data_IF_288152781366
#
_entry.id   IF_288152781366
#
_cell.length_a   1.000
_cell.length_b   1.000
_cell.length_c   1.000
_cell.angle_alpha   90.00
_cell.angle_beta   90.00
_cell.angle_gamma   90.00
#
_symmetry.space_group_name_H-M   'P 1'
#
loop_
_entity.id
_entity.type
_entity.pdbx_description
1 polymer ?
#
# COMPACT_ATOMS: atom_id res chain seq x y z
N UNK A 1 -12.01 -2.58 -3.12
CA UNK A 1 -10.69 -3.36 -3.37
C UNK A 1 -9.74 -2.48 -4.02
N UNK A 2 -8.77 -2.39 -3.41
CA UNK A 2 -7.48 -1.20 -3.65
C UNK A 2 -6.59 -1.80 -5.02
N UNK A 3 -5.97 -0.86 -5.23
CA UNK A 3 -5.02 -1.14 -7.03
C UNK A 3 -4.23 0.02 -6.42
N UNK A 4 -2.91 0.12 -7.05
CA UNK A 4 -1.81 0.46 -7.53
C UNK A 4 -1.93 1.67 -7.80
N UNK A 5 -2.70 2.12 -8.60
CA UNK A 5 -2.92 3.18 -8.91
C UNK A 5 -3.69 4.33 -7.68
N UNK A 6 -4.61 3.50 -6.44
CA UNK A 6 -5.02 4.48 -5.29
C UNK A 6 -3.84 4.93 -4.83
N UNK A 7 -2.73 4.23 -4.63
CA UNK A 7 -1.42 4.80 -4.18
C UNK A 7 -1.13 6.18 -4.44
N UNK A 8 -1.05 6.45 -5.57
CA UNK A 8 -0.97 7.60 -6.49
C UNK A 8 -2.01 8.76 -5.95
N UNK A 9 -3.11 8.34 -5.70
CA UNK A 9 -4.39 8.81 -5.19
C UNK A 9 -4.11 9.98 -4.11
N UNK A 10 -3.90 8.37 -3.00
CA UNK A 10 -3.44 8.58 -1.49
C UNK A 10 -2.32 9.73 -1.03
N UNK A 11 -1.41 9.57 -2.20
CA UNK A 11 -0.01 10.23 -2.63
C UNK A 11 -0.12 11.92 -2.60
N UNK A 12 -1.32 12.57 -3.56
CA UNK A 12 -1.86 13.13 -4.02
C UNK A 12 -2.96 14.44 -3.10
N UNK A 13 -3.91 13.06 -2.33
CA UNK A 13 -4.94 13.85 -1.04
C UNK A 13 -4.22 13.69 0.08
N UNK A 14 -2.52 13.19 0.35
CA UNK A 14 -2.41 13.31 1.63
C UNK A 14 -0.77 14.24 1.41
N UNK A 15 -0.28 14.68 0.55
CA UNK A 15 0.68 15.57 0.10
C UNK A 15 2.17 14.72 0.69
N UNK A 16 1.88 13.21 0.52
CA UNK A 16 2.89 12.63 0.28
C UNK A 16 4.52 11.85 -0.79
N UNK A 17 5.54 12.17 -0.44
CA UNK A 17 6.46 12.13 -1.84
C UNK A 17 7.05 10.95 -2.11
N UNK A 18 7.04 10.62 -3.54
CA UNK A 18 7.22 9.77 -4.57
C UNK A 18 8.42 8.62 -3.52
N UNK A 19 9.61 9.74 -3.16
CA UNK A 19 10.56 9.39 -2.79
C UNK A 19 10.85 8.49 -1.30
N UNK A 20 9.19 8.80 -0.45
CA UNK A 20 8.88 8.36 0.88
C UNK A 20 8.91 7.07 0.48
N UNK A 21 8.96 6.34 1.99
CA UNK A 21 8.61 4.83 2.13
C UNK A 21 6.99 3.91 2.24
N UNK A 22 6.64 2.82 2.03
CA UNK A 22 5.54 2.92 2.06
C UNK A 22 4.84 2.74 3.37
N UNK A 23 5.75 2.67 4.51
CA UNK A 23 5.39 2.63 5.79
C UNK A 23 3.93 3.85 6.14
N UNK A 24 4.97 4.71 5.20
CA UNK A 24 3.62 6.26 5.35
C UNK A 24 2.72 5.83 4.84
N UNK A 25 2.22 5.12 3.99
CA UNK A 25 0.89 5.02 3.30
C UNK A 25 0.09 4.39 4.07
N UNK A 26 0.57 3.11 4.71
CA UNK A 26 -0.25 1.97 5.65
C UNK A 26 -1.52 2.38 6.21
N UNK A 27 -1.79 3.36 6.83
CA UNK A 27 -2.49 4.01 7.69
C UNK A 27 -4.07 4.78 6.91
N UNK A 28 -2.80 5.09 5.36
CA UNK A 28 -3.74 6.02 4.63
C UNK A 28 -4.79 4.64 3.89
N UNK A 29 -3.78 3.35 3.68
CA UNK A 29 -4.68 2.38 2.84
C UNK A 29 -5.74 1.66 3.76
N UNK A 30 -5.01 1.47 4.72
CA UNK A 30 -6.56 0.55 6.01
C UNK A 30 -7.40 1.65 6.29
N UNK A 31 -7.47 3.07 6.22
CA UNK A 31 -8.50 3.76 6.45
C UNK A 31 -9.77 3.89 5.09
N UNK A 32 -8.59 4.60 4.01
CA UNK A 32 -9.64 5.21 2.78
C UNK A 32 -10.56 3.49 2.42
N UNK A 33 -9.97 2.12 2.13
CA UNK A 33 -10.49 1.05 2.21
C UNK A 33 -11.09 0.19 3.01
N UNK A 34 -11.21 0.65 3.91
CA UNK A 34 -11.99 0.09 5.20
C UNK A 34 -11.46 -1.11 5.53
N UNK A 35 -10.48 -1.29 5.52
CA UNK A 35 -9.70 -3.14 5.68
C UNK A 35 -9.34 -2.92 7.58
N UNK A 36 -10.18 -4.13 7.65
CA UNK A 36 -10.10 -4.33 9.30
C UNK A 36 -9.30 -5.04 9.62
N UNK A 37 -8.31 -4.86 10.34
CA UNK A 37 -7.08 -5.73 10.54
C UNK A 37 -6.60 -6.16 12.22
N UNK A 38 -6.86 -7.01 12.61
CA UNK A 38 -6.48 -7.77 13.73
C UNK A 38 -5.28 -6.90 14.44
N UNK A 39 -5.55 -6.08 15.24
CA UNK A 39 -4.42 -5.33 16.02
C UNK A 39 -3.19 -6.25 16.86
N UNK A 40 -3.64 -7.42 17.09
CA UNK A 40 -3.04 -8.79 18.00
C UNK A 40 -2.03 -9.80 16.55
N UNK A 41 -2.51 -9.30 15.44
CA UNK A 41 -1.93 -10.40 14.30
C UNK A 41 -1.10 -9.24 13.18
N UNK A 42 0.57 -9.77 12.63
CA UNK A 42 1.36 -9.25 12.03
C UNK A 42 0.41 -9.57 10.68
N UNK A 43 -0.03 -8.02 10.00
CA UNK A 43 -0.71 -8.26 8.42
C UNK A 43 0.37 -7.43 7.62
N UNK A 44 0.66 -8.03 6.23
CA UNK A 44 1.52 -7.64 5.34
C UNK A 44 0.64 -7.24 3.71
N UNK A 45 0.93 -6.38 3.58
CA UNK A 45 0.33 -5.44 2.18
C UNK A 45 1.09 -6.90 1.24
N UNK A 46 0.61 -7.21 -0.31
CA UNK A 46 0.88 -7.78 -1.07
C UNK A 46 -0.22 -7.49 -2.34
N UNK A 47 1.08 -7.24 -3.74
CA UNK A 47 0.53 -7.35 -5.09
C UNK A 47 1.04 -8.26 -6.04
N UNK A 48 0.03 -9.26 -6.27
CA UNK A 48 0.16 -10.11 -7.33
C UNK A 48 0.99 -11.15 -6.39
N UNK A 49 0.88 -11.59 -5.01
CA UNK A 49 0.92 -12.53 -3.74
C UNK A 49 2.72 -12.42 -3.53
N UNK A 50 3.26 -11.07 -3.82
CA UNK A 50 4.63 -9.95 -3.57
C UNK A 50 4.11 -9.61 -2.45
N UNK A 51 5.03 -9.72 -1.34
CA UNK A 51 5.17 -8.67 -0.56
C UNK A 51 5.64 -7.69 -0.49
N UNK A 52 4.80 -5.88 -0.24
CA UNK A 52 5.17 -5.09 -0.08
C UNK A 52 6.06 -4.82 1.45
N UNK A 53 7.62 -4.24 1.06
CA UNK A 53 8.41 -3.71 2.59
C UNK A 53 7.85 -2.81 3.01
N UNK A 54 8.22 -2.11 4.59
CA UNK A 54 7.71 -1.14 4.66
C UNK A 54 8.99 -0.28 4.58
N UNK A 55 9.45 -0.19 3.97
CA UNK A 55 10.86 0.28 3.67
C UNK A 55 11.13 0.71 2.08
N UNK A 56 10.62 -0.20 1.57
CA UNK A 56 9.93 0.09 0.19
C UNK A 56 9.75 1.30 -0.55
N UNK A 57 10.50 2.40 -1.33
CA UNK A 57 9.86 3.35 -1.75
C UNK A 57 8.69 3.30 -2.87
N UNK A 58 8.05 4.64 -2.42
CA UNK A 58 6.75 4.47 -2.92
C UNK A 58 6.75 4.06 -4.62
N UNK A 59 8.04 5.38 -5.39
CA UNK A 59 8.59 5.38 -6.69
C UNK A 59 8.51 4.07 -6.87
N UNK A 60 9.37 3.12 -6.48
CA UNK A 60 10.12 1.98 -7.03
C UNK A 60 8.87 1.01 -6.98
N UNK A 61 7.64 0.90 -5.85
CA UNK A 61 6.13 0.30 -5.98
C UNK A 61 5.85 0.91 -7.31
N UNK A 62 5.51 2.01 -7.64
CA UNK A 62 4.74 2.26 -8.54
C UNK A 62 5.05 2.08 -10.24
N UNK A 63 6.48 2.10 -9.97
CA UNK A 63 7.67 1.65 -11.35
C UNK A 63 7.22 -0.29 -11.72
N UNK A 64 7.29 -0.68 -10.37
CA UNK A 64 7.47 -2.07 -10.63
C UNK A 64 6.12 -3.24 -10.69
N UNK A 65 4.81 -2.37 -10.77
CA UNK A 65 3.41 -2.79 -10.65
C UNK A 65 3.14 -2.15 -11.64
N UNK A 66 1.80 -2.90 -12.52
CA UNK A 66 0.82 -1.92 -12.97
C UNK A 66 -0.40 -1.10 -12.33
N UNK A 67 -0.89 -0.06 -13.14
CA UNK A 67 -1.89 0.72 -11.76
C UNK A 67 -2.94 -0.13 -11.55
N UNK A 68 -3.36 -1.40 -12.51
CA UNK A 68 -5.00 -1.32 -12.36
C UNK A 68 -4.63 -2.80 -11.28
N UNK A 69 -3.56 -3.22 -10.77
CA UNK A 69 -2.39 -4.83 -10.07
C UNK A 69 -3.28 -4.15 -8.61
N UNK A 70 -4.46 -5.42 -8.00
CA UNK A 70 -4.47 -4.99 -6.49
C UNK A 70 -3.65 -5.74 -5.73
N UNK A 71 -3.57 -4.62 -5.02
CA UNK A 71 -3.16 -4.55 -3.36
C UNK A 71 -3.97 -5.62 -2.66
N UNK A 72 -3.11 -5.88 -1.88
CA UNK A 72 -4.27 -7.46 -1.01
C UNK A 72 -3.67 -6.94 0.44
N UNK A 73 -4.27 -7.16 1.77
CA UNK A 73 -4.07 -7.20 3.12
C UNK A 73 -4.00 -8.65 3.84
N UNK A 74 -3.02 -9.40 4.06
CA UNK A 74 -2.99 -10.88 4.10
C UNK A 74 -2.42 -10.71 5.86
N UNK A 75 -3.66 -11.24 6.58
CA UNK A 75 -2.73 -11.41 8.11
C UNK A 75 -1.91 -12.54 8.35
N UNK A 76 -0.70 -12.62 9.21
CA UNK A 76 0.26 -13.97 9.27
C UNK A 76 0.17 -14.05 10.89
#
# INVERSE_FOLDING_TARGET
>A
MAKVRDIEKIMDDFMVEQDEKFIALKRYLLTEFNWKVDPLKKSQFMIRGIPIEDDRKLSDILKSFLPDEVISLKEI
#
